data_IF_451574955088
#
_entry.id   IF_451574955088
#
_cell.length_a   1.000
_cell.length_b   1.000
_cell.length_c   1.000
_cell.angle_alpha   90.00
_cell.angle_beta   90.00
_cell.angle_gamma   90.00
#
_symmetry.space_group_name_H-M   'P 1'
#
loop_
_entity.id
_entity.type
_entity.pdbx_description
1 polymer ?
#
# COMPACT_ATOMS: atom_id res chain seq x y z
N UNK A 1 -16.31 -14.69 20.40
CA UNK A 1 -17.30 -15.67 18.90
C UNK A 1 -17.55 -14.37 17.84
N UNK A 2 -17.13 -14.53 16.85
CA UNK A 2 -17.26 -13.59 16.01
C UNK A 2 -18.73 -13.08 15.38
N UNK A 3 -19.41 -12.13 15.81
CA UNK A 3 -20.81 -12.45 15.02
C UNK A 3 -21.08 -12.25 14.07
N UNK A 4 -22.14 -13.10 13.74
CA UNK A 4 -22.72 -14.04 12.68
C UNK A 4 -22.44 -13.44 10.83
N UNK A 5 -22.20 -11.94 11.35
CA UNK A 5 -22.46 -11.27 10.08
C UNK A 5 -20.75 -10.63 9.39
N UNK A 6 -19.56 -11.11 9.88
CA UNK A 6 -18.65 -10.76 9.36
C UNK A 6 -18.11 -12.23 8.66
N UNK A 7 -19.01 -12.90 7.89
CA UNK A 7 -18.45 -14.31 6.90
C UNK A 7 -17.34 -13.72 5.80
N UNK A 8 -17.10 -12.82 5.68
CA UNK A 8 -16.60 -12.39 4.20
C UNK A 8 -15.41 -11.53 4.56
N UNK A 9 -14.76 -11.64 6.15
CA UNK A 9 -13.45 -11.13 7.13
C UNK A 9 -12.93 -11.99 7.02
N UNK A 10 -11.55 -12.01 7.47
CA UNK A 10 -10.30 -12.63 8.08
C UNK A 10 -10.05 -14.08 6.62
N UNK A 11 -8.73 -14.42 7.28
CA UNK A 11 -7.62 -15.24 6.23
C UNK A 11 -8.16 -16.96 5.74
N UNK A 12 -9.13 -17.40 6.66
CA UNK A 12 -10.01 -18.76 6.59
C UNK A 12 -10.29 -19.07 4.91
N UNK A 13 -9.82 -19.95 4.33
CA UNK A 13 -10.17 -19.69 2.97
C UNK A 13 -10.59 -21.51 2.28
N UNK A 14 -10.42 -22.75 2.79
CA UNK A 14 -10.72 -24.02 3.01
C UNK A 14 -11.71 -23.98 1.78
N UNK A 15 -12.43 -25.61 1.52
CA UNK A 15 -12.60 -26.12 0.39
C UNK A 15 -14.51 -25.33 0.80
N UNK A 16 -14.93 -25.51 2.58
CA UNK A 16 -16.30 -24.93 3.08
C UNK A 16 -16.44 -24.18 3.13
N UNK A 17 -15.59 -23.37 3.25
CA UNK A 17 -15.77 -21.52 3.79
C UNK A 17 -15.73 -20.68 2.40
N UNK A 18 -14.90 -21.32 1.33
CA UNK A 18 -15.15 -20.67 -0.41
C UNK A 18 -16.37 -21.38 -0.48
N UNK A 19 -16.70 -21.81 -0.56
CA UNK A 19 -18.13 -22.40 -0.86
C UNK A 19 -19.33 -22.14 -0.40
N UNK A 20 -19.54 -21.53 0.88
CA UNK A 20 -20.00 -20.59 2.34
C UNK A 20 -20.22 -19.33 1.59
N UNK A 21 -19.04 -18.77 0.95
CA UNK A 21 -18.59 -17.68 0.82
C UNK A 21 -19.30 -17.17 -0.35
N UNK A 22 -19.47 -18.20 -1.30
CA UNK A 22 -19.43 -17.93 -2.78
C UNK A 22 -21.52 -18.00 -3.05
N UNK A 23 -21.71 -18.74 -1.96
CA UNK A 23 -23.61 -18.93 -2.00
C UNK A 23 -24.12 -18.03 -1.23
N UNK A 24 -23.18 -17.33 -0.34
CA UNK A 24 -23.26 -15.67 0.47
C UNK A 24 -23.51 -14.98 -0.63
N UNK A 25 -22.88 -14.47 -1.24
CA UNK A 25 -22.51 -13.44 -2.11
C UNK A 25 -23.12 -13.87 -3.56
N UNK A 26 -23.58 -14.78 -3.76
CA UNK A 26 -24.47 -14.89 -4.82
C UNK A 26 -26.47 -14.55 -4.65
N UNK A 27 -26.32 -14.20 -3.30
CA UNK A 27 -27.60 -13.80 -2.68
C UNK A 27 -27.48 -12.30 -2.34
N UNK A 28 -26.35 -11.75 -2.51
CA UNK A 28 -25.98 -10.20 -2.30
C UNK A 28 -26.58 -9.25 -3.44
N UNK A 29 -27.17 -8.26 -2.86
CA UNK A 29 -27.85 -7.63 -3.95
C UNK A 29 -26.92 -6.12 -5.01
N UNK A 30 -26.97 -6.51 -6.19
CA UNK A 30 -26.16 -5.51 -6.82
C UNK A 30 -24.65 -5.55 -6.86
N UNK A 31 -23.48 -5.27 -7.84
CA UNK A 31 -22.67 -4.98 -8.66
C UNK A 31 -21.69 -4.58 -6.89
N UNK A 32 -22.17 -3.41 -6.54
CA UNK A 32 -21.62 -2.77 -5.14
C UNK A 32 -21.12 -3.34 -3.97
N UNK A 33 -22.31 -4.86 -3.04
CA UNK A 33 -22.22 -5.18 -2.19
C UNK A 33 -20.97 -6.62 -2.63
N UNK A 34 -21.54 -6.85 -3.95
CA UNK A 34 -20.60 -7.93 -4.45
C UNK A 34 -19.29 -7.67 -4.27
N UNK A 35 -19.03 -6.73 -5.15
CA UNK A 35 -17.52 -6.15 -5.09
C UNK A 35 -17.24 -5.47 -3.45
N UNK A 36 -17.96 -5.16 -2.54
CA UNK A 36 -17.24 -4.90 -1.57
C UNK A 36 -16.78 -6.09 -0.51
N UNK A 37 -18.21 -7.02 -0.66
CA UNK A 37 -17.54 -8.37 -0.13
C UNK A 37 -16.47 -8.65 -0.43
N UNK A 38 -16.09 -9.10 -1.77
CA UNK A 38 -15.45 -9.79 -2.46
C UNK A 38 -13.87 -8.75 -2.32
N UNK A 39 -13.68 -7.92 -1.80
CA UNK A 39 -12.31 -7.27 -1.98
C UNK A 39 -12.49 -6.94 -0.45
N UNK A 40 -13.36 -7.12 0.74
CA UNK A 40 -12.98 -6.82 1.57
C UNK A 40 -12.37 -8.85 1.87
N UNK A 41 -13.15 -9.72 1.71
CA UNK A 41 -12.24 -10.96 1.25
C UNK A 41 -11.10 -11.38 1.22
N UNK A 42 -11.06 -10.55 0.03
CA UNK A 42 -9.35 -10.67 -0.68
C UNK A 42 -8.22 -10.02 0.26
N UNK A 43 -8.72 -8.67 1.11
CA UNK A 43 -8.18 -8.25 2.19
C UNK A 43 -7.69 -9.00 3.41
N UNK A 44 -8.62 -9.83 4.25
CA UNK A 44 -8.50 -10.91 5.02
C UNK A 44 -7.71 -12.10 4.64
N UNK A 45 -7.42 -12.34 3.53
CA UNK A 45 -6.49 -13.48 2.61
C UNK A 45 -5.26 -12.95 2.55
N UNK A 46 -5.04 -12.16 2.01
CA UNK A 46 -3.49 -11.25 2.03
C UNK A 46 -3.15 -11.18 3.14
N UNK A 47 -3.53 -10.63 4.20
CA UNK A 47 -3.39 -10.39 5.84
C UNK A 47 -2.82 -11.53 6.40
N UNK A 48 -3.03 -13.03 5.70
CA UNK A 48 -2.45 -14.13 5.82
C UNK A 48 -1.25 -14.21 5.82
N UNK A 49 -0.65 -13.76 4.70
CA UNK A 49 1.31 -13.48 4.66
C UNK A 49 1.32 -14.95 4.18
N UNK A 50 0.44 -16.03 3.50
CA UNK A 50 0.67 -17.20 3.31
C UNK A 50 0.29 -16.99 1.14
N UNK A 51 1.21 -17.28 0.55
CA UNK A 51 1.24 -16.90 -0.71
C UNK A 51 0.20 -17.97 -1.59
N UNK A 52 -0.11 -19.05 -1.11
CA UNK A 52 -1.54 -19.98 -1.55
C UNK A 52 -2.60 -19.04 -1.48
N UNK A 53 -2.94 -18.24 -0.61
CA UNK A 53 -4.23 -17.50 -0.19
C UNK A 53 -3.99 -16.15 -0.96
N UNK A 54 -2.76 -15.19 -1.04
CA UNK A 54 -2.47 -13.92 -1.42
C UNK A 54 -3.00 -14.19 -3.15
N UNK A 55 -2.68 -15.36 -4.00
CA UNK A 55 -3.25 -15.90 -5.42
C UNK A 55 -4.38 -16.17 -5.16
N UNK A 56 -4.85 -16.47 -3.71
CA UNK A 56 -6.32 -16.14 -4.00
C UNK A 56 -7.10 -15.18 -4.13
N UNK A 57 -6.37 -14.40 -3.19
CA UNK A 57 -7.00 -12.79 -3.24
C UNK A 57 -7.05 -12.18 -4.33
N UNK A 58 -5.99 -11.97 -5.30
CA UNK A 58 -5.48 -11.81 -6.21
C UNK A 58 -6.75 -12.24 -7.87
N UNK A 59 -6.86 -13.55 -7.28
CA UNK A 59 -8.33 -13.97 -8.51
C UNK A 59 -9.74 -13.40 -7.53
N UNK A 60 -9.60 -13.42 -6.57
CA UNK A 60 -10.94 -12.83 -5.82
C UNK A 60 -11.22 -11.39 -6.34
N UNK A 61 -9.86 -10.58 -6.62
CA UNK A 61 -9.90 -8.90 -7.14
C UNK A 61 -10.33 -9.12 -8.46
N UNK A 62 -9.81 -9.69 -9.29
CA UNK A 62 -9.49 -9.76 -10.72
C UNK A 62 -10.90 -10.34 -10.94
N UNK A 63 -11.86 -11.30 -10.16
CA UNK A 63 -13.56 -11.52 -10.45
C UNK A 63 -14.27 -10.17 -10.24
N UNK A 64 -13.75 -9.44 -8.85
CA UNK A 64 -14.63 -7.88 -8.88
C UNK A 64 -14.51 -7.04 -9.72
N UNK A 65 -13.24 -6.96 -10.70
CA UNK A 65 -12.92 -5.95 -12.03
C UNK A 65 -14.16 -6.47 -13.00
N UNK A 66 -13.50 -7.88 -13.01
CA UNK A 66 -14.47 -8.18 -14.37
C UNK A 66 -15.96 -8.28 -14.25
N UNK A 67 -16.61 -8.82 -13.36
CA UNK A 67 -17.70 -9.44 -13.17
C UNK A 67 -18.80 -8.09 -11.92
N UNK A 68 -18.29 -7.41 -11.42
CA UNK A 68 -18.55 -6.68 -10.20
C UNK A 68 -18.07 -4.96 -10.46
N UNK A 69 -17.72 -4.42 -11.66
CA UNK A 69 -16.98 -3.26 -11.85
C UNK A 69 -17.86 -1.87 -11.20
N UNK A 70 -17.32 -1.86 -9.84
CA UNK A 70 -18.52 -0.64 -9.43
C UNK A 70 -17.18 0.41 -8.74
N UNK A 71 -17.60 1.41 -9.70
CA UNK A 71 -16.17 2.74 -9.58
C UNK A 71 -15.97 2.92 -8.27
N UNK A 72 -17.13 3.09 -7.49
CA UNK A 72 -16.71 3.51 -6.01
C UNK A 72 -15.81 2.22 -5.07
N UNK A 73 -15.75 1.40 -5.36
CA UNK A 73 -14.39 0.61 -4.90
C UNK A 73 -13.49 -0.12 -6.19
N UNK A 74 -13.11 0.29 -7.12
CA UNK A 74 -12.19 0.12 -8.25
C UNK A 74 -10.82 0.56 -7.69
N UNK A 75 -10.80 1.62 -7.21
CA UNK A 75 -9.07 2.23 -6.61
C UNK A 75 -8.75 1.56 -5.32
N UNK A 76 -9.30 1.26 -4.48
CA UNK A 76 -9.39 0.05 -3.32
C UNK A 76 -8.90 -1.19 -4.15
N UNK A 77 -9.77 -1.81 -4.90
CA UNK A 77 -9.68 -3.50 -5.75
C UNK A 77 -8.15 -3.39 -6.62
N UNK A 78 -8.07 -2.08 -6.95
CA UNK A 78 -6.59 -1.72 -7.94
C UNK A 78 -5.17 -1.80 -6.58
N UNK A 79 -5.50 -1.14 -5.81
CA UNK A 79 -4.56 -0.94 -4.67
C UNK A 79 -4.41 -2.44 -4.01
N UNK A 80 -5.16 -3.20 -3.92
CA UNK A 80 -4.99 -4.71 -2.75
C UNK A 80 -4.71 -5.62 -4.07
N UNK A 81 -4.76 -5.06 -5.22
CA UNK A 81 -4.06 -6.00 -6.78
C UNK A 81 -2.56 -5.73 -6.36
N UNK A 82 -2.11 -3.87 -6.31
CA UNK A 82 -1.03 -3.94 -6.42
C UNK A 82 0.09 -4.36 -5.29
N UNK A 83 -0.49 -4.58 -3.50
CA UNK A 83 -0.19 -5.09 -2.61
C UNK A 83 -0.12 -6.82 -3.21
N UNK A 84 -0.89 -7.72 -3.72
CA UNK A 84 -0.76 -9.21 -3.73
C UNK A 84 0.28 -8.91 -4.81
N UNK A 85 0.31 -8.33 -5.91
CA UNK A 85 1.35 -8.96 -6.97
C UNK A 85 2.87 -8.33 -6.10
N UNK A 86 3.24 -7.33 -5.38
CA UNK A 86 4.36 -6.98 -4.45
C UNK A 86 4.56 -8.28 -3.80
N UNK A 87 3.90 -8.17 -2.78
CA UNK A 87 3.97 -9.89 -2.07
C UNK A 87 4.16 -11.12 -2.51
N UNK A 88 3.65 -11.24 -4.06
CA UNK A 88 4.39 -12.31 -4.75
C UNK A 88 5.72 -12.41 -5.86
N UNK A 89 6.83 -10.70 -5.10
CA UNK A 89 7.42 -10.81 -6.19
C UNK A 89 7.11 -10.23 -7.51
N UNK A 90 6.03 -10.22 -8.35
CA UNK A 90 5.31 -9.67 -9.44
C UNK A 90 5.30 -8.29 -10.15
N UNK A 91 6.63 -7.63 -10.18
CA UNK A 91 7.14 -6.23 -9.85
C UNK A 91 6.29 -5.34 -11.13
N UNK A 92 6.40 -6.22 -12.36
CA UNK A 92 5.60 -5.46 -13.42
C UNK A 92 4.04 -5.21 -13.20
N UNK A 93 3.55 -6.52 -12.58
CA UNK A 93 2.12 -6.03 -12.95
C UNK A 93 1.73 -5.41 -10.77
N UNK A 94 2.50 -5.79 -10.05
CA UNK A 94 2.54 -4.38 -9.20
C UNK A 94 2.45 -3.10 -9.84
N UNK A 95 3.06 -2.55 -10.35
CA UNK A 95 3.28 -1.27 -10.65
C UNK A 95 2.07 -1.15 -11.97
N UNK A 96 2.14 -1.91 -12.59
CA UNK A 96 0.83 -1.75 -13.74
C UNK A 96 -0.61 -1.76 -12.14
N UNK A 97 -0.87 -2.24 -11.40
CA UNK A 97 -1.72 -2.22 -10.39
C UNK A 97 -1.91 -1.04 -9.76
N UNK A 98 -0.69 -0.43 -9.49
CA UNK A 98 -0.22 1.15 -8.54
C UNK A 98 -0.98 2.02 -10.06
N UNK A 99 -0.52 2.12 -10.92
CA UNK A 99 -1.03 2.86 -11.82
C UNK A 99 -2.53 2.96 -12.19
N UNK A 100 -3.00 1.79 -12.77
CA UNK A 100 -4.45 1.51 -12.52
C UNK A 100 -5.71 2.35 -11.25
N UNK A 101 -4.80 1.86 -10.19
CA UNK A 101 -5.41 2.96 -8.95
C UNK A 101 -5.56 4.26 -8.94
N UNK A 102 -4.32 4.78 -9.16
CA UNK A 102 -4.12 6.18 -9.43
C UNK A 102 -4.72 6.73 -10.72
N UNK A 103 -5.28 5.83 -11.64
CA UNK A 103 -6.10 6.04 -12.45
C UNK A 103 -7.90 6.10 -12.22
N UNK A 104 -8.05 4.71 -11.60
CA UNK A 104 -9.49 5.05 -10.91
C UNK A 104 -9.51 5.94 -9.43
N UNK A 105 -8.96 6.37 -9.27
CA UNK A 105 -8.78 7.11 -8.03
C UNK A 105 -9.58 8.70 -8.82
N UNK A 106 -8.64 9.30 -10.19
CA UNK A 106 -8.72 10.26 -11.13
C UNK A 106 -10.12 10.44 -11.59
N UNK A 107 -10.61 8.88 -12.04
CA UNK A 107 -11.74 8.64 -12.60
C UNK A 107 -13.14 8.97 -11.59
N UNK A 108 -12.75 8.97 -10.30
CA UNK A 108 -13.92 8.80 -9.16
C UNK A 108 -13.20 9.59 -8.15
N UNK A 109 -13.33 10.69 -8.15
CA UNK A 109 -12.17 11.21 -6.73
C UNK A 109 -12.64 11.50 -5.26
N UNK A 110 -13.46 11.00 -4.79
CA UNK A 110 -14.39 10.94 -4.32
C UNK A 110 -14.29 10.13 -3.11
N UNK A 111 -13.59 8.96 -3.88
CA UNK A 111 -12.42 8.03 -2.78
C UNK A 111 -10.83 7.91 -3.36
N UNK A 112 -10.31 8.52 -2.20
CA UNK A 112 -8.50 8.61 -2.31
C UNK A 112 -8.13 6.83 -1.17
N UNK A 113 -7.60 6.77 -1.78
CA UNK A 113 -6.50 5.42 -1.26
C UNK A 113 -5.08 6.13 -0.73
N UNK A 114 -4.26 5.02 -0.21
CA UNK A 114 -3.10 5.82 0.27
C UNK A 114 -1.76 5.48 -1.03
N UNK A 115 -2.51 5.04 -2.58
CA UNK A 115 -1.92 4.83 -3.47
C UNK A 115 -0.40 6.50 -3.89
N UNK A 116 -1.10 7.05 -3.14
CA UNK A 116 0.33 8.24 -3.72
C UNK A 116 1.28 8.08 -2.61
N UNK A 117 1.02 7.11 -1.80
CA UNK A 117 2.19 6.96 -0.59
C UNK A 117 3.00 5.72 -0.85
N UNK A 118 1.78 4.78 -1.35
CA UNK A 118 2.15 2.81 -1.45
C UNK A 118 2.78 2.47 -2.31
N UNK A 119 2.92 3.61 -3.27
CA UNK A 119 3.88 3.23 -4.62
C UNK A 119 4.96 3.80 -4.47
N UNK A 120 5.21 5.50 -4.12
CA UNK A 120 6.15 5.91 -4.35
C UNK A 120 7.03 5.19 -2.97
N UNK A 121 6.32 4.47 -1.87
CA UNK A 121 7.37 3.03 -0.84
C UNK A 121 7.87 2.29 -1.75
N UNK A 122 6.70 1.89 -2.56
CA UNK A 122 7.08 0.63 -2.99
C UNK A 122 8.17 0.70 -4.34
N UNK A 123 8.18 1.99 -4.74
CA UNK A 123 9.44 2.07 -5.45
C UNK A 123 10.74 2.57 -4.95
N UNK A 124 10.73 3.11 -3.58
CA UNK A 124 11.83 3.52 -2.69
C UNK A 124 12.61 1.99 -2.32
N UNK A 125 11.16 0.85 -1.74
CA UNK A 125 12.00 -0.01 -0.93
C UNK A 125 12.56 -0.99 -2.28
N UNK A 126 12.49 -1.17 -3.55
CA UNK A 126 12.66 -1.90 -4.67
C UNK A 126 13.61 -1.08 -5.83
N UNK A 127 14.02 0.25 -5.40
CA UNK A 127 15.00 0.75 -5.68
C UNK A 127 14.73 1.12 -7.53
N UNK A 128 13.76 1.16 -7.76
CA UNK A 128 13.19 1.35 -9.46
C UNK A 128 13.27 2.48 -9.75
N UNK A 129 14.94 2.63 -10.00
CA UNK A 129 15.19 3.96 -10.37
C UNK A 129 14.48 4.71 -11.41
N UNK A 130 14.02 4.27 -12.45
CA UNK A 130 13.88 4.32 -13.82
C UNK A 130 12.26 5.04 -13.32
N UNK A 131 11.37 4.67 -12.35
CA UNK A 131 10.59 5.05 -11.89
C UNK A 131 10.22 6.77 -10.48
N UNK A 132 11.73 6.88 -10.43
CA UNK A 132 11.99 8.33 -9.20
C UNK A 132 11.44 9.40 -9.14
N UNK A 133 11.64 9.40 -10.87
CA UNK A 133 10.61 11.30 -11.58
C UNK A 133 8.90 10.75 -11.26
N UNK A 134 8.55 9.51 -11.38
CA UNK A 134 6.70 9.57 -11.41
C UNK A 134 6.57 9.42 -9.56
N UNK A 135 7.76 8.79 -9.08
CA UNK A 135 7.29 8.54 -7.59
C UNK A 135 7.62 10.42 -7.14
N UNK A 136 8.15 11.30 -7.44
CA UNK A 136 8.18 12.35 -6.76
C UNK A 136 6.99 13.45 -7.04
N UNK A 137 6.52 13.11 -8.81
CA UNK A 137 5.18 13.81 -8.73
C UNK A 137 4.17 13.38 -8.02
N UNK A 138 3.94 11.68 -7.38
CA UNK A 138 2.92 11.56 -7.09
C UNK A 138 3.34 12.07 -5.22
N UNK A 139 4.26 11.92 -5.08
CA UNK A 139 4.24 12.44 -3.44
C UNK A 139 4.14 14.14 -3.32
N UNK A 140 4.33 14.73 -4.31
CA UNK A 140 3.82 16.23 -5.13
C UNK A 140 2.23 16.35 -4.59
N UNK A 141 1.85 15.28 -5.32
CA UNK A 141 0.53 15.47 -5.56
C UNK A 141 -0.25 15.08 -4.42
N UNK A 142 0.04 14.09 -3.70
CA UNK A 142 -0.43 14.11 -1.78
C UNK A 142 -0.16 15.48 -1.21
N UNK A 143 1.32 16.07 -1.29
CA UNK A 143 1.14 17.51 -0.20
C UNK A 143 -0.06 17.88 -0.79
N UNK A 144 -0.39 18.37 -1.64
CA UNK A 144 -1.02 19.12 -2.55
C UNK A 144 -2.54 18.74 -2.19
N UNK A 145 -3.05 17.76 -2.14
CA UNK A 145 -4.66 17.19 -1.54
C UNK A 145 -4.87 17.70 0.21
N UNK A 146 -3.50 17.93 0.29
CA UNK A 146 -3.76 18.05 2.30
C UNK A 146 -3.47 16.90 2.95
N UNK A 147 -3.37 16.33 2.83
CA UNK A 147 -3.41 14.91 3.19
C UNK A 147 -2.70 14.88 3.96
N UNK A 148 -1.47 15.56 3.67
CA UNK A 148 0.16 15.35 4.33
C UNK A 148 0.17 16.08 5.58
N UNK A 149 -0.83 16.03 6.31
CA UNK A 149 -0.82 16.45 7.53
C UNK A 149 -1.49 15.64 9.20
N UNK A 150 -2.11 14.22 8.60
CA UNK A 150 -3.26 13.13 9.42
C UNK A 150 -2.58 12.73 10.26
N UNK A 151 -1.54 11.68 9.14
CA UNK A 151 -0.74 10.94 10.39
C UNK A 151 0.62 11.04 10.25
N UNK A 152 1.53 11.04 11.32
CA UNK A 152 2.70 10.60 11.22
C UNK A 152 3.46 9.62 10.49
N UNK A 153 2.88 8.60 10.41
CA UNK A 153 3.62 7.62 9.35
C UNK A 153 3.45 7.77 8.13
N UNK A 154 2.33 8.30 7.67
CA UNK A 154 1.92 8.77 6.34
C UNK A 154 3.21 10.40 5.59
N UNK A 155 3.68 11.04 6.58
CA UNK A 155 4.66 11.90 6.92
C UNK A 155 6.15 11.34 6.61
N UNK A 156 6.58 10.42 7.67
CA UNK A 156 7.17 9.62 7.38
C UNK A 156 8.30 8.84 5.95
N UNK A 157 7.09 7.85 5.92
CA UNK A 157 6.75 7.64 4.59
C UNK A 157 7.30 8.10 3.24
N UNK A 158 6.85 9.40 3.13
CA UNK A 158 6.72 10.31 2.45
C UNK A 158 8.41 11.13 1.93
N UNK A 159 9.12 11.14 3.39
CA UNK A 159 10.48 11.56 3.71
C UNK A 159 11.25 10.85 3.81
N UNK A 160 10.87 9.54 3.95
CA UNK A 160 12.03 8.67 3.78
C UNK A 160 12.15 7.85 2.11
N UNK A 161 10.98 7.94 1.28
CA UNK A 161 10.89 7.94 0.10
C UNK A 161 12.21 8.69 -0.93
N UNK A 162 11.93 10.02 -0.08
CA UNK A 162 12.57 11.00 -0.96
C UNK A 162 13.88 10.84 -0.62
N UNK A 163 14.43 10.57 0.76
CA UNK A 163 15.36 10.50 1.07
C UNK A 163 16.25 9.15 0.15
N UNK A 164 15.93 8.21 0.06
CA UNK A 164 16.39 6.87 -0.43
C UNK A 164 16.68 7.70 -2.33
N UNK A 165 15.82 8.23 -3.07
CA UNK A 165 15.69 8.64 -3.64
C UNK A 165 17.02 9.70 -4.08
N UNK A 166 17.11 10.73 -2.97
CA UNK A 166 18.34 11.63 -2.99
C UNK A 166 19.48 10.88 -2.96
N UNK A 167 19.44 9.74 -2.05
CA UNK A 167 21.19 8.83 -2.24
C UNK A 167 21.13 8.57 -3.41
N UNK A 168 20.49 7.66 -4.12
CA UNK A 168 20.39 7.17 -5.10
C UNK A 168 21.00 8.02 -6.37
N UNK A 169 20.23 9.24 -6.55
CA UNK A 169 20.51 10.64 -7.14
C UNK A 169 22.28 11.30 -6.33
N UNK A 170 22.42 10.82 -6.24
CA UNK A 170 24.02 11.00 -5.45
C UNK A 170 23.80 12.73 -4.78
N UNK A 171 22.97 13.05 -4.48
CA UNK A 171 22.87 14.23 -3.48
C UNK A 171 22.65 13.54 -2.35
N UNK A 172 23.75 13.32 -1.36
CA UNK A 172 24.18 13.20 -0.21
C UNK A 172 23.80 14.03 1.15
N UNK A 173 23.65 15.27 0.95
CA UNK A 173 23.22 16.16 1.82
C UNK A 173 21.94 16.21 2.01
N UNK A 174 21.14 16.36 0.75
CA UNK A 174 19.79 16.34 0.93
C UNK A 174 19.11 14.62 1.44
N UNK A 175 19.87 13.94 0.97
CA UNK A 175 18.95 12.55 1.36
C UNK A 175 19.87 12.59 3.07
N UNK A 176 20.92 13.41 3.77
CA UNK A 176 20.96 13.43 5.10
C UNK A 176 19.52 14.35 5.91
N UNK A 177 19.50 15.27 5.24
CA UNK A 177 18.59 16.29 6.14
C UNK A 177 17.08 15.31 5.84
N UNK A 178 16.64 14.55 4.68
CA UNK A 178 15.28 14.39 4.95
C UNK A 178 15.37 12.69 5.64
N UNK A 179 16.29 12.43 5.64
CA UNK A 179 16.43 10.83 6.78
C UNK A 179 16.41 11.41 8.19
N UNK A 180 16.75 12.72 8.82
CA UNK A 180 16.99 13.28 9.90
C UNK A 180 15.42 13.53 10.63
N UNK A 181 14.69 14.33 9.55
CA UNK A 181 13.52 14.47 8.96
C UNK A 181 12.51 13.66 9.63
N UNK A 182 12.94 12.44 8.81
CA UNK A 182 11.63 11.11 8.79
C UNK A 182 12.30 10.07 10.14
N UNK A 183 13.23 10.13 11.02
CA UNK A 183 13.64 9.73 11.46
C UNK A 183 12.69 11.10 13.27
N UNK A 184 13.19 12.24 12.85
CA UNK A 184 12.17 12.93 14.35
C UNK A 184 10.65 12.57 14.06
N UNK A 185 10.17 12.51 13.18
CA UNK A 185 8.86 11.58 12.79
C UNK A 185 8.18 10.28 13.22
N UNK A 186 9.59 9.29 13.13
CA UNK A 186 9.35 8.35 13.51
C UNK A 186 9.05 8.40 14.88
N UNK A 187 9.87 9.39 15.75
CA UNK A 187 9.88 9.16 17.18
C UNK A 187 8.89 9.77 17.81
N UNK A 188 7.52 10.13 17.01
CA UNK A 188 6.61 10.56 17.59
C UNK A 188 5.75 9.72 18.65
N UNK A 189 5.07 9.47 19.49
CA UNK A 189 4.79 8.95 20.26
C UNK A 189 3.23 9.05 20.50
N UNK A 190 2.65 9.86 19.64
CA UNK A 190 1.07 10.77 19.67
C UNK A 190 0.79 11.35 18.22
N UNK A 191 -0.26 10.41 18.04
CA UNK A 191 -1.02 11.13 16.63
C UNK A 191 -1.71 12.26 16.56
N UNK A 192 -1.72 12.91 17.76
CA UNK A 192 -2.75 13.96 17.44
C UNK A 192 -4.23 13.84 17.98
N UNK A 193 -4.30 12.65 18.24
CA UNK A 193 -5.98 12.13 18.47
C UNK A 193 -6.02 12.10 19.47
N UNK A 194 -7.22 12.80 20.40
CA UNK A 194 -7.74 12.39 22.13
C UNK A 194 -8.03 11.28 21.84
N UNK A 195 -8.38 10.38 21.28
CA UNK A 195 -9.46 9.23 21.31
C UNK A 195 -8.44 8.15 20.83
N UNK A 196 -7.48 8.15 19.99
CA UNK A 196 -6.71 7.06 19.12
C UNK A 196 -5.15 7.60 19.04
N UNK A 197 -4.24 7.71 20.51
CA UNK A 197 -3.53 8.61 20.12
C UNK A 197 -1.95 7.81 19.67
N UNK A 198 -2.40 6.43 19.08
CA UNK A 198 -1.04 5.56 18.88
C UNK A 198 -1.55 5.23 17.42
N UNK A 199 -2.55 5.93 16.57
CA UNK A 199 -3.13 5.54 15.26
C UNK A 199 -2.48 6.80 14.18
N UNK A 200 -2.11 5.92 13.71
CA UNK A 200 -0.83 6.27 12.06
C UNK A 200 0.35 6.51 12.89
N UNK A 201 0.93 6.16 13.81
CA UNK A 201 2.63 6.09 14.05
C UNK A 201 3.45 5.62 13.34
N UNK A 202 4.48 5.80 13.48
CA UNK A 202 5.47 4.85 12.47
C UNK A 202 5.78 3.42 13.18
N UNK A 203 5.92 2.31 12.88
CA UNK A 203 5.95 0.90 13.72
C UNK A 203 7.64 0.76 13.38
N UNK A 204 7.96 -0.05 14.44
CA UNK A 204 9.22 -0.37 14.13
C UNK A 204 9.83 -1.47 12.90
N UNK A 205 8.89 -1.75 12.28
CA UNK A 205 8.81 -2.82 11.60
C UNK A 205 8.54 -2.55 10.43
N UNK A 206 8.38 -0.97 10.06
CA UNK A 206 8.59 -0.04 8.90
C UNK A 206 9.77 -0.24 7.85
N UNK A 207 9.48 -0.96 6.79
CA UNK A 207 10.20 -1.91 5.65
C UNK A 207 11.60 0.05 5.27
N UNK A 208 11.62 1.14 5.07
CA UNK A 208 12.09 2.32 5.13
C UNK A 208 13.41 2.33 5.79
N UNK A 209 12.70 2.08 7.41
CA UNK A 209 13.20 2.43 8.82
C UNK A 209 14.79 1.97 9.25
N UNK A 210 15.34 1.17 8.88
CA UNK A 210 16.45 0.34 8.75
C UNK A 210 17.77 1.67 7.62
N UNK A 211 16.74 1.59 6.17
CA UNK A 211 17.69 2.80 5.64
C UNK A 211 17.96 4.03 6.12
N UNK A 212 16.66 4.64 6.90
CA UNK A 212 16.75 6.55 7.29
C UNK A 212 17.71 6.51 8.01
N UNK A 213 17.69 5.51 9.34
CA UNK A 213 18.92 5.11 10.09
C UNK A 213 20.12 5.01 9.65
N UNK A 214 20.57 4.41 8.40
CA UNK A 214 21.80 4.77 8.03
C UNK A 214 22.27 5.54 7.36
N UNK A 215 21.42 6.52 6.44
CA UNK A 215 20.95 7.59 5.67
C UNK A 215 21.76 9.21 6.68
N UNK A 216 20.94 8.95 8.16
CA UNK A 216 20.83 9.86 9.42
C UNK A 216 22.22 9.84 9.87
N UNK A 217 22.49 8.79 9.72
CA UNK A 217 24.82 8.47 10.06
C UNK A 217 25.35 8.57 9.01
N UNK A 218 25.02 9.67 7.93
CA UNK A 218 25.64 9.66 6.67
C UNK A 218 26.23 8.65 6.36
N UNK A 219 25.66 7.53 6.02
CA UNK A 219 25.79 6.34 5.45
C UNK A 219 25.51 6.49 4.02
N UNK A 220 26.33 6.02 3.09
CA UNK A 220 25.47 5.88 1.91
C UNK A 220 25.20 4.22 1.62
N UNK A 221 23.46 4.17 1.24
CA UNK A 221 23.03 2.77 1.32
C UNK A 221 23.31 2.41 -0.59
N UNK A 222 24.02 0.93 0.26
CA UNK A 222 24.44 -0.12 -1.13
C UNK A 222 23.35 -0.09 -1.62
N UNK A 223 23.94 -0.36 -3.30
CA UNK A 223 23.03 -0.08 -4.41
C UNK A 223 23.06 -1.79 -4.64
N UNK A 224 21.79 -1.95 -4.48
CA UNK A 224 21.46 -3.05 -5.28
C UNK A 224 21.88 -3.16 -7.31
N UNK A 225 23.18 -3.65 -6.97
CA UNK A 225 23.54 -4.21 -8.53
C UNK A 225 22.49 -5.03 -9.11
N UNK A 226 21.52 -4.72 -9.77
CA UNK A 226 20.89 -5.14 -10.55
C UNK A 226 21.04 -6.41 -10.99
N UNK A 227 21.14 -8.10 -10.52
CA UNK A 227 21.37 -8.73 -11.48
C UNK A 227 21.09 -8.54 -12.91
N UNK A 228 21.94 -8.04 -13.82
CA UNK A 228 21.33 -8.70 -15.11
C UNK A 228 21.64 -10.53 -15.32
N UNK A 229 20.22 -10.89 -14.95
CA UNK A 229 19.90 -11.86 -16.19
C UNK A 229 18.61 -12.18 -16.63
#
# INVERSE_FOLDING_TARGET
MPKNDDWFRGPVWDEQTRLEFFQRLARSRGSFHKAQYARIKAHGLFESGDPERINESLKLLKTVEAEWPEPSEMAMCYLQMAQCHAALGQQEAAIESFEQCISAQRFYPNLQTRVLLDFPEYIAVNRLVNLYSRALELLSEWEKQGAATVFPADKFTALASRAIFANDTKNLEQAIDLANQALSVSEVQHSGFRYHSRLGLVESEDPLLSAIQLLAAGKVLPRTDQHDK
#
